data_IF_359176707227
#
_entry.id   IF_359176707227
#
_cell.length_a   1.000
_cell.length_b   1.000
_cell.length_c   1.000
_cell.angle_alpha   90.00
_cell.angle_beta   90.00
_cell.angle_gamma   90.00
#
_symmetry.space_group_name_H-M   'P 1'
#
loop_
_entity.id
_entity.type
_entity.pdbx_description
1 polymer ?
#
# COMPACT_ATOMS: atom_id res chain seq x y z
N UNK A 1 0.86 0.02 1.48
CA UNK A 1 0.83 0.11 -0.23
C UNK A 1 1.27 -1.50 -0.75
N UNK A 2 0.68 -1.14 -1.89
CA UNK A 2 1.47 -2.37 -2.66
C UNK A 2 1.07 -1.96 -4.45
N UNK A 3 1.78 -2.74 -5.04
CA UNK A 3 1.53 -2.91 -6.84
C UNK A 3 0.74 -3.93 -7.09
N UNK A 4 -0.39 -4.36 -7.39
CA UNK A 4 -0.53 -5.19 -7.77
C UNK A 4 -0.11 -5.24 -9.58
N UNK A 5 0.40 -6.86 -9.42
CA UNK A 5 0.74 -6.81 -10.93
C UNK A 5 -0.39 -7.95 -11.80
N UNK A 6 -0.74 -7.71 -13.08
CA UNK A 6 -1.80 -8.34 -13.32
C UNK A 6 -1.53 -9.15 -15.03
N UNK A 7 -1.74 -10.19 -15.29
CA UNK A 7 -1.95 -10.63 -16.74
C UNK A 7 -3.31 -10.27 -17.17
N UNK A 8 -3.75 -9.80 -18.68
CA UNK A 8 -4.68 -9.64 -19.15
C UNK A 8 -4.68 -10.40 -20.02
N UNK A 9 -5.54 -11.56 -20.31
CA UNK A 9 -6.34 -12.91 -21.67
C UNK A 9 -6.57 -12.03 -22.09
N UNK A 10 -7.02 -12.44 -23.38
CA UNK A 10 -7.83 -12.34 -24.25
C UNK A 10 -9.07 -12.23 -24.74
N UNK A 11 -9.80 -13.22 -23.59
CA UNK A 11 -10.79 -13.00 -22.93
C UNK A 11 -11.68 -12.00 -22.39
N UNK A 12 -10.83 -10.94 -22.03
CA UNK A 12 -10.57 -9.84 -21.11
C UNK A 12 -11.18 -10.56 -19.74
N UNK A 13 -10.05 -11.38 -19.33
CA UNK A 13 -9.74 -12.09 -18.27
C UNK A 13 -8.92 -11.38 -17.33
N UNK A 14 -8.83 -10.42 -15.73
CA UNK A 14 -7.67 -10.59 -15.34
C UNK A 14 -7.10 -11.30 -14.63
N UNK A 15 -6.03 -11.82 -14.64
CA UNK A 15 -5.60 -12.57 -13.57
C UNK A 15 -4.12 -11.18 -12.77
N UNK A 16 -4.59 -11.60 -10.99
CA UNK A 16 -3.25 -11.67 -10.62
C UNK A 16 -2.13 -12.49 -10.71
N UNK A 17 -1.24 -11.61 -10.95
CA UNK A 17 0.44 -12.35 -10.48
C UNK A 17 1.07 -12.26 -9.44
N UNK A 18 1.32 -11.31 -9.15
CA UNK A 18 2.10 -11.00 -7.87
C UNK A 18 1.09 -9.63 -7.50
N UNK A 19 1.75 -9.04 -5.77
CA UNK A 19 1.37 -8.63 -5.06
C UNK A 19 3.07 -7.80 -4.45
N UNK A 20 3.46 -6.88 -4.94
CA UNK A 20 4.59 -6.28 -4.57
C UNK A 20 3.84 -5.18 -3.37
N UNK A 21 4.44 -5.51 -1.91
CA UNK A 21 4.09 -4.84 -0.83
C UNK A 21 5.45 -3.11 -0.79
N UNK A 22 6.66 -3.57 -1.04
CA UNK A 22 7.65 -2.60 -1.37
C UNK A 22 8.34 -2.81 -2.81
N UNK A 23 6.94 -1.96 -3.31
CA UNK A 23 7.52 -1.90 -4.87
C UNK A 23 9.09 -1.00 -5.42
N UNK A 24 9.42 -0.89 -5.95
CA UNK A 24 10.06 0.14 -6.79
C UNK A 24 10.20 1.80 -6.50
N UNK A 25 10.49 2.48 -5.97
CA UNK A 25 10.06 3.67 -5.63
C UNK A 25 10.49 5.13 -5.85
N UNK A 26 11.29 4.94 -6.90
CA UNK A 26 12.29 5.92 -7.69
C UNK A 26 11.02 6.76 -8.94
N UNK A 27 11.22 8.01 -8.90
CA UNK A 27 10.88 8.72 -9.38
C UNK A 27 10.42 8.31 -10.78
N UNK A 28 10.70 7.49 -11.69
CA UNK A 28 10.81 6.38 -12.74
C UNK A 28 9.89 5.02 -12.98
N UNK A 29 9.94 4.73 -11.29
CA UNK A 29 9.28 3.42 -10.81
C UNK A 29 8.25 3.56 -11.23
N UNK A 30 7.55 2.20 -11.12
CA UNK A 30 5.60 2.59 -11.97
C UNK A 30 4.38 2.54 -10.65
N UNK A 31 4.93 2.11 -9.62
CA UNK A 31 3.86 2.57 -8.59
C UNK A 31 4.22 4.07 -8.31
N UNK A 32 5.03 5.13 -8.14
CA UNK A 32 5.01 6.28 -7.82
C UNK A 32 4.32 6.91 -9.61
N UNK A 33 4.75 6.28 -10.67
CA UNK A 33 4.08 6.84 -11.88
C UNK A 33 2.92 6.67 -12.00
N UNK A 34 2.01 5.70 -11.69
CA UNK A 34 0.81 5.40 -12.10
C UNK A 34 0.15 6.08 -10.83
N UNK A 35 0.31 6.73 -9.85
CA UNK A 35 -0.32 7.40 -9.05
C UNK A 35 -0.20 8.50 -9.30
N UNK A 36 1.20 9.10 -10.51
CA UNK A 36 1.20 10.71 -10.56
C UNK A 36 0.05 10.93 -11.95
N UNK A 37 0.00 9.30 -12.96
CA UNK A 37 -0.93 10.09 -13.73
C UNK A 37 -2.62 9.99 -13.45
N UNK A 38 -2.64 9.48 -12.14
CA UNK A 38 -3.82 9.20 -11.29
C UNK A 38 -3.81 10.85 -10.59
N UNK A 39 -3.12 11.82 -10.75
CA UNK A 39 -3.33 13.15 -10.33
C UNK A 39 -2.62 13.69 -9.00
N UNK A 40 -1.72 12.22 -8.16
CA UNK A 40 -1.11 12.85 -6.97
C UNK A 40 0.25 12.56 -7.54
N UNK A 41 0.72 14.13 -7.33
CA UNK A 41 2.10 14.03 -7.40
C UNK A 41 3.14 13.18 -6.51
N UNK A 42 4.52 13.07 -7.01
CA UNK A 42 5.10 12.00 -5.87
C UNK A 42 5.37 12.59 -4.42
N UNK A 43 5.54 13.37 -3.96
CA UNK A 43 6.08 14.27 -3.26
C UNK A 43 4.27 14.05 -1.77
N UNK A 44 3.60 14.17 -2.70
CA UNK A 44 2.10 14.39 -1.75
C UNK A 44 1.97 12.74 -1.85
N UNK A 45 2.00 11.79 -2.29
CA UNK A 45 2.31 10.27 -2.55
C UNK A 45 3.48 9.95 -1.05
N UNK A 46 4.73 10.47 -0.97
CA UNK A 46 5.37 9.98 0.03
C UNK A 46 4.56 10.69 1.32
N UNK A 47 3.98 12.34 1.43
CA UNK A 47 3.49 12.41 2.56
C UNK A 47 2.07 11.44 3.03
N UNK A 48 1.74 11.56 1.90
CA UNK A 48 0.57 10.57 2.35
C UNK A 48 0.80 9.04 2.88
N UNK A 49 1.90 8.63 2.35
CA UNK A 49 2.29 6.83 2.51
C UNK A 49 2.75 7.12 4.26
N UNK A 50 3.51 8.20 4.74
CA UNK A 50 3.62 8.50 6.22
C UNK A 50 2.95 9.05 6.89
N UNK A 51 1.98 9.58 6.83
CA UNK A 51 0.62 9.79 7.37
C UNK A 51 -0.21 8.35 7.49
N UNK A 52 -0.38 7.57 6.55
CA UNK A 52 -1.11 6.44 6.94
C UNK A 52 -0.21 5.57 7.95
N UNK A 53 1.39 5.45 7.92
CA UNK A 53 2.19 4.94 8.96
C UNK A 53 1.95 4.95 10.43
N UNK A 54 2.08 6.71 10.66
CA UNK A 54 1.44 7.22 12.11
C UNK A 54 -0.18 6.64 12.25
N UNK A 55 -0.77 7.05 11.39
CA UNK A 55 -2.19 6.68 11.92
C UNK A 55 -2.45 5.08 12.19
N UNK A 56 -1.39 3.94 11.33
CA UNK A 56 -1.24 2.63 12.04
C UNK A 56 -0.93 2.30 13.18
N UNK A 57 0.08 2.94 13.25
CA UNK A 57 1.06 2.66 14.80
C UNK A 57 0.16 3.27 15.69
N UNK A 58 -0.46 4.80 15.62
CA UNK A 58 -1.33 4.94 16.75
C UNK A 58 -2.75 4.67 16.81
N UNK A 59 -2.90 3.01 15.62
CA UNK A 59 -4.34 2.50 16.20
C UNK A 59 -2.95 1.17 16.82
N UNK A 60 -2.56 0.96 16.59
CA UNK A 60 -1.82 -0.88 16.97
C UNK A 60 -1.71 -0.18 18.85
N UNK A 61 -1.29 0.70 18.96
CA UNK A 61 -1.16 1.01 20.56
C UNK A 61 -1.79 0.90 21.47
N UNK A 62 -3.54 1.42 20.40
CA UNK A 62 -4.64 1.01 21.54
C UNK A 62 -5.15 -0.33 21.74
N UNK A 63 -4.10 -1.41 20.90
CA UNK A 63 -4.94 -2.63 21.21
C UNK A 63 -4.48 -3.31 22.73
N UNK A 64 -5.37 -4.06 23.65
CA UNK A 64 -5.18 -4.45 24.29
C UNK A 64 -4.38 -5.56 23.89
N UNK A 65 -2.86 -5.50 25.25
CA UNK A 65 -2.26 -6.47 24.98
C UNK A 65 -2.25 -7.34 26.37
N UNK A 66 -2.66 -6.83 27.11
CA UNK A 66 -3.08 -7.97 28.51
C UNK A 66 -4.46 -8.80 28.09
N UNK A 67 -4.97 -10.00 28.59
CA UNK A 67 -6.36 -10.81 28.95
C UNK A 67 -6.22 -10.85 30.50
N UNK A 68 -7.54 -10.49 31.29
CA UNK A 68 -7.41 -11.10 32.67
C UNK A 68 -8.11 -12.42 32.95
N UNK A 69 -7.21 -12.75 32.81
CA UNK A 69 -7.36 -14.83 33.35
C UNK A 69 -7.88 -14.68 34.99
N UNK A 70 -9.99 -14.75 34.96
CA UNK A 70 -10.35 -14.99 36.14
C UNK A 70 -9.96 -16.53 36.49
N UNK A 71 -9.26 -16.36 38.12
CA UNK A 71 -9.41 -17.42 38.83
C UNK A 71 -10.84 -17.36 39.37
#
# INVERSE_FOLDING_TARGET
MARVDFFLRQDNQLIVNEINTIPGFTKISMYPKLWEISGISYGALIDRLIQLALERYGREQRLKTSYEIFR
#
